data_IF_598801956615
#
_entry.id   IF_598801956615
#
_cell.length_a   1.000
_cell.length_b   1.000
_cell.length_c   1.000
_cell.angle_alpha   90.00
_cell.angle_beta   90.00
_cell.angle_gamma   90.00
#
_symmetry.space_group_name_H-M   'P 1'
#
loop_
_entity.id
_entity.type
_entity.pdbx_description
1 polymer ?
#
# COMPACT_ATOMS: atom_id res chain seq x y z
N UNK A 1 25.35 -0.21 9.07
CA UNK A 1 24.09 0.16 8.13
C UNK A 1 22.75 0.57 9.48
N UNK A 2 22.55 1.83 9.18
CA UNK A 2 21.56 2.24 9.94
C UNK A 2 19.92 1.35 9.79
N UNK A 3 19.26 0.97 11.27
CA UNK A 3 18.39 0.38 10.96
C UNK A 3 17.34 0.50 9.98
N UNK A 4 16.74 1.68 9.63
CA UNK A 4 16.28 2.13 8.29
C UNK A 4 16.71 1.64 7.16
N UNK A 5 17.47 2.11 6.79
CA UNK A 5 18.60 1.31 5.41
C UNK A 5 18.24 -0.29 5.47
N UNK A 6 18.46 -0.88 6.68
CA UNK A 6 18.23 -2.40 6.86
C UNK A 6 16.60 -2.47 6.48
N UNK A 7 15.59 -2.07 6.81
CA UNK A 7 14.44 -2.07 6.60
C UNK A 7 14.03 -1.52 4.91
N UNK A 8 14.53 -0.48 4.71
CA UNK A 8 14.20 -0.32 3.76
C UNK A 8 14.75 -1.80 2.41
N UNK A 9 16.18 -1.78 2.35
CA UNK A 9 16.50 -2.81 1.79
C UNK A 9 16.01 -4.24 1.57
N UNK A 10 15.82 -4.78 3.32
CA UNK A 10 14.87 -5.68 3.29
C UNK A 10 13.51 -6.00 2.64
N UNK A 11 12.72 -4.66 2.86
CA UNK A 11 11.59 -4.57 2.20
C UNK A 11 11.45 -4.34 0.30
N UNK A 12 12.72 -3.90 -0.06
CA UNK A 12 13.08 -4.21 -1.42
C UNK A 12 13.33 -5.13 -2.31
N UNK A 13 14.22 -5.81 -1.61
CA UNK A 13 14.40 -7.49 -1.91
C UNK A 13 13.24 -8.22 -1.49
N UNK A 14 12.47 -8.09 -0.69
CA UNK A 14 11.29 -9.20 -0.89
C UNK A 14 10.03 -8.64 -1.79
N UNK A 15 10.26 -7.50 -2.30
CA UNK A 15 8.48 -7.22 -3.63
C UNK A 15 10.15 -7.85 -4.36
N UNK A 16 11.22 -7.36 -4.77
CA UNK A 16 11.88 -7.86 -6.18
C UNK A 16 11.97 -9.23 -5.88
N UNK A 17 11.73 -10.02 -5.16
CA UNK A 17 12.03 -11.37 -5.39
C UNK A 17 10.24 -11.76 -5.25
N UNK A 18 9.30 -11.10 -5.05
CA UNK A 18 8.00 -11.56 -5.07
C UNK A 18 7.78 -11.55 -7.18
N UNK A 19 8.03 -10.62 -7.38
CA UNK A 19 8.03 -9.64 -8.78
C UNK A 19 8.97 -11.04 -9.91
N UNK A 20 9.99 -11.43 -9.32
CA UNK A 20 10.80 -12.00 -9.77
C UNK A 20 10.07 -13.63 -10.13
N UNK A 21 9.51 -14.24 -8.92
CA UNK A 21 8.88 -15.35 -8.21
C UNK A 21 7.89 -15.17 -9.39
N UNK A 22 7.18 -14.44 -9.50
CA UNK A 22 5.81 -14.42 -10.59
C UNK A 22 6.26 -13.96 -11.74
N UNK A 23 7.31 -13.86 -12.23
CA UNK A 23 7.57 -14.23 -13.56
C UNK A 23 7.81 -15.57 -14.04
N UNK A 24 8.03 -16.28 -13.33
CA UNK A 24 8.15 -17.90 -13.15
C UNK A 24 9.57 -18.02 -13.58
N UNK A 25 9.64 -19.24 -13.13
CA UNK A 25 11.38 -20.19 -13.20
C UNK A 25 12.11 -19.57 -11.64
N UNK A 26 11.73 -19.24 -10.73
CA UNK A 26 12.25 -19.07 -9.59
C UNK A 26 11.84 -20.27 -8.36
N UNK A 27 12.76 -20.54 -7.45
CA UNK A 27 11.94 -21.14 -6.30
C UNK A 27 11.60 -20.49 -5.25
N UNK A 28 10.15 -20.76 -5.06
CA UNK A 28 9.77 -19.96 -3.73
C UNK A 28 10.18 -20.47 -2.21
N UNK A 29 10.85 -19.26 -1.32
CA UNK A 29 11.72 -20.10 -0.26
C UNK A 29 13.22 -21.27 -0.59
N UNK A 30 13.49 -21.19 -1.71
CA UNK A 30 14.80 -22.65 -2.41
C UNK A 30 13.56 -24.13 -1.98
N UNK A 31 12.40 -23.82 -2.00
CA UNK A 31 11.75 -25.22 -1.84
C UNK A 31 11.14 -25.68 -3.08
N UNK A 32 10.00 -24.89 -4.04
CA UNK A 32 9.59 -25.67 -4.88
C UNK A 32 9.38 -24.13 -6.08
N UNK A 33 10.11 -24.81 -7.41
CA UNK A 33 9.96 -24.03 -8.55
C UNK A 33 8.71 -23.49 -8.96
N UNK A 34 8.03 -22.52 -9.25
CA UNK A 34 7.00 -22.06 -9.36
C UNK A 34 7.31 -21.69 -11.27
N UNK A 35 5.92 -22.16 -12.05
CA UNK A 35 6.55 -22.14 -13.24
C UNK A 35 5.45 -21.08 -13.72
N UNK A 36 5.73 -20.14 -14.86
CA UNK A 36 4.95 -19.23 -15.56
C UNK A 36 3.51 -20.02 -16.15
N UNK A 37 3.97 -20.83 -16.78
CA UNK A 37 2.41 -22.20 -17.01
C UNK A 37 2.70 -23.52 -16.53
N UNK A 38 2.12 -24.53 -16.05
CA UNK A 38 0.91 -24.11 -15.27
C UNK A 38 0.50 -23.15 -14.13
N UNK A 39 1.62 -23.46 -13.40
CA UNK A 39 1.40 -23.11 -11.78
C UNK A 39 0.88 -21.20 -11.55
N UNK A 40 1.43 -20.40 -11.94
CA UNK A 40 1.10 -18.93 -12.13
C UNK A 40 -0.17 -18.23 -12.47
N UNK A 41 -0.43 -18.99 -13.84
CA UNK A 41 -1.52 -18.62 -14.42
C UNK A 41 -2.55 -19.08 -14.14
N UNK A 42 -2.81 -20.41 -13.53
CA UNK A 42 -4.31 -20.92 -12.84
C UNK A 42 -4.30 -20.38 -11.71
N UNK A 43 -2.96 -19.60 -11.19
CA UNK A 43 -2.87 -18.64 -9.43
C UNK A 43 -3.71 -17.50 -10.04
N UNK A 44 -3.31 -16.80 -11.13
CA UNK A 44 -3.65 -15.19 -11.36
C UNK A 44 -5.26 -15.64 -12.06
N UNK A 45 -5.48 -16.32 -12.72
CA UNK A 45 -7.22 -17.00 -13.16
C UNK A 45 -8.07 -16.96 -11.65
N UNK A 46 -7.52 -17.41 -10.22
CA UNK A 46 -8.16 -18.05 -9.62
C UNK A 46 -8.07 -16.43 -8.67
N UNK A 47 -7.20 -15.54 -8.96
CA UNK A 47 -7.62 -13.76 -7.88
C UNK A 47 -8.78 -13.49 -8.21
N UNK A 48 -9.87 -12.88 -7.68
CA UNK A 48 -10.68 -12.53 -7.78
C UNK A 48 -10.55 -11.26 -8.41
N UNK A 49 -11.18 -10.87 -9.45
CA UNK A 49 -11.15 -9.32 -9.87
C UNK A 49 -11.24 -7.56 -8.86
N UNK A 50 -11.81 -7.98 -8.22
CA UNK A 50 -11.68 -6.97 -6.96
C UNK A 50 -10.62 -6.58 -6.48
N UNK A 51 -9.29 -7.65 -6.04
CA UNK A 51 -8.51 -7.58 -5.58
C UNK A 51 -7.39 -7.11 -6.47
N UNK A 52 -7.87 -7.14 -7.95
CA UNK A 52 -7.01 -6.68 -8.51
C UNK A 52 -6.87 -5.10 -8.90
N UNK A 53 -8.45 -4.93 -8.93
CA UNK A 53 -8.81 -3.54 -8.73
C UNK A 53 -7.99 -3.01 -7.10
N UNK A 54 -7.90 -3.33 -6.62
CA UNK A 54 -7.63 -2.96 -4.88
C UNK A 54 -6.25 -2.61 -5.36
N UNK A 55 -5.61 -3.42 -5.77
CA UNK A 55 -4.03 -3.59 -5.63
C UNK A 55 -3.71 -2.40 -6.82
N UNK A 56 -4.79 -2.22 -7.85
CA UNK A 56 -4.52 -1.33 -8.97
C UNK A 56 -4.51 0.36 -8.50
N UNK A 57 -5.85 0.29 -7.27
CA UNK A 57 -5.59 1.65 -6.87
C UNK A 57 -5.12 1.97 -5.93
N UNK A 58 -4.84 1.28 -5.04
CA UNK A 58 -3.59 1.22 -4.54
C UNK A 58 -1.93 1.85 -5.16
N UNK A 59 -1.73 0.85 -6.00
CA UNK A 59 -0.94 1.52 -6.74
C UNK A 59 -0.76 2.67 -7.79
N UNK A 60 -1.94 3.14 -8.12
CA UNK A 60 -2.42 4.32 -8.76
C UNK A 60 -1.98 5.63 -7.98
N UNK A 61 -2.19 5.30 -6.43
CA UNK A 61 -2.54 6.70 -5.14
C UNK A 61 -1.14 6.77 -4.85
N UNK A 62 -0.64 5.76 -4.89
CA UNK A 62 0.93 5.66 -4.33
C UNK A 62 1.80 6.32 -5.38
N UNK A 63 1.93 6.08 -6.58
CA UNK A 63 2.31 6.77 -7.90
C UNK A 63 2.28 8.33 -7.72
N UNK A 64 1.06 8.53 -7.44
CA UNK A 64 0.23 10.00 -7.34
C UNK A 64 1.13 10.64 -6.84
N UNK A 65 1.50 10.20 -5.12
CA UNK A 65 2.05 10.74 -4.11
C UNK A 65 3.21 10.80 -4.56
N UNK A 66 4.00 10.26 -5.25
CA UNK A 66 5.78 10.52 -5.36
C UNK A 66 5.98 11.31 -6.38
N UNK A 67 5.27 11.69 -7.67
CA UNK A 67 4.77 12.58 -8.48
C UNK A 67 4.79 14.05 -8.03
N UNK A 68 4.35 14.24 -6.60
CA UNK A 68 3.72 15.93 -6.66
C UNK A 68 5.15 16.40 -6.10
N UNK A 69 6.39 16.09 -6.23
CA UNK A 69 7.31 17.05 -5.75
C UNK A 69 7.68 16.86 -4.18
N UNK A 70 6.63 16.44 -3.62
CA UNK A 70 6.67 16.56 -1.82
C UNK A 70 7.99 15.56 -1.65
N UNK A 71 8.85 16.30 -0.22
CA UNK A 71 9.26 15.74 0.61
C UNK A 71 9.25 14.06 1.07
N UNK A 72 9.91 13.40 1.27
CA UNK A 72 9.67 12.21 1.36
C UNK A 72 9.01 12.20 3.22
N UNK A 73 9.00 13.02 4.28
CA UNK A 73 8.03 13.33 5.12
C UNK A 73 6.54 13.01 4.79
N UNK A 74 6.37 14.23 3.85
CA UNK A 74 4.74 14.30 3.04
C UNK A 74 4.55 12.90 2.52
N UNK A 75 5.37 11.97 2.12
CA UNK A 75 4.83 10.90 1.36
C UNK A 75 4.36 10.14 2.01
N UNK A 76 5.19 9.95 3.46
CA UNK A 76 4.81 9.27 4.60
C UNK A 76 3.68 9.56 5.29
N UNK A 77 3.17 10.77 5.46
CA UNK A 77 1.83 11.42 5.94
C UNK A 77 0.81 10.68 5.02
N UNK A 78 0.92 11.07 3.32
CA UNK A 78 -0.01 10.75 2.54
C UNK A 78 0.06 9.67 2.40
N UNK A 79 0.99 8.48 2.22
CA UNK A 79 0.89 6.73 2.43
C UNK A 79 -0.02 6.07 3.59
N UNK A 80 0.54 7.30 5.20
CA UNK A 80 -0.25 6.63 6.36
C UNK A 80 -1.94 7.02 5.99
N UNK A 81 -2.58 8.01 5.36
CA UNK A 81 -3.48 8.23 5.44
C UNK A 81 -4.36 7.56 3.80
N UNK A 82 -3.58 7.63 2.78
CA UNK A 82 -4.01 6.76 1.60
C UNK A 82 -4.57 5.28 2.06
N UNK A 83 -3.84 5.25 3.65
CA UNK A 83 -3.76 3.34 3.97
C UNK A 83 -5.24 2.98 4.78
N UNK A 84 -5.31 4.57 5.18
CA UNK A 84 -6.69 4.17 6.09
C UNK A 84 -8.29 4.52 5.09
N UNK A 85 -8.02 5.47 3.97
CA UNK A 85 -8.88 5.65 3.27
C UNK A 85 -8.87 4.39 2.24
N UNK A 86 -8.48 3.77 1.68
CA UNK A 86 -7.92 2.46 0.80
C UNK A 86 -8.31 1.26 1.62
N UNK A 87 -7.95 1.48 3.16
CA UNK A 87 -8.72 -0.30 3.80
C UNK A 87 -10.49 0.53 3.84
N UNK A 88 -10.83 1.76 4.24
CA UNK A 88 -12.56 2.16 4.70
C UNK A 88 -13.44 1.88 3.13
N UNK A 89 -12.57 2.26 1.91
CA UNK A 89 -13.30 1.79 0.70
C UNK A 89 -13.70 0.67 0.66
N UNK A 90 -12.69 -0.22 1.04
CA UNK A 90 -12.71 -1.84 0.45
C UNK A 90 -13.25 -2.65 1.64
N UNK A 91 -13.64 -1.99 2.98
CA UNK A 91 -14.44 -2.09 3.95
C UNK A 91 -16.04 -2.62 3.78
N UNK A 92 -16.34 -4.21 4.40
CA UNK A 92 -17.76 -4.34 4.05
C UNK A 92 -18.66 -2.98 5.04
N UNK A 93 -19.50 -3.50 4.46
CA UNK A 93 -20.93 -2.29 5.04
C UNK A 93 -20.47 -2.26 6.89
N UNK A 94 -20.87 -3.07 7.56
CA UNK A 94 -20.55 -2.65 8.82
C UNK A 94 -19.34 -2.26 9.38
N UNK A 95 -18.35 -1.96 9.08
CA UNK A 95 -16.82 -1.82 9.43
C UNK A 95 -16.80 -0.56 8.65
N UNK A 96 -17.53 0.25 7.76
CA UNK A 96 -17.84 1.30 6.73
C UNK A 96 -18.68 2.42 7.98
N UNK A 97 -19.71 1.68 7.98
CA UNK A 97 -20.76 2.87 9.54
C UNK A 97 -19.91 2.87 10.70
N UNK A 98 -19.54 1.91 10.45
CA UNK A 98 -17.99 2.25 12.68
C UNK A 98 -17.31 3.33 12.05
N UNK A 99 -16.35 3.17 11.29
CA UNK A 99 -15.64 4.13 10.73
C UNK A 99 -16.25 4.98 10.39
N UNK A 100 -17.22 5.43 9.69
CA UNK A 100 -17.64 6.73 9.29
C UNK A 100 -18.50 6.98 10.12
N UNK A 101 -18.52 6.41 11.23
CA UNK A 101 -19.27 7.49 12.87
C UNK A 101 -18.02 8.50 13.53
N UNK A 102 -16.77 7.33 13.50
CA UNK A 102 -15.79 8.48 14.07
C UNK A 102 -14.88 8.96 12.47
N UNK A 103 -15.21 9.64 11.86
CA UNK A 103 -14.79 10.52 10.67
C UNK A 103 -14.81 11.92 11.32
N UNK A 104 -13.77 12.63 10.98
CA UNK A 104 -13.30 13.83 11.58
C UNK A 104 -14.43 14.73 10.61
N UNK A 105 -15.79 15.37 11.22
CA UNK A 105 -16.85 16.17 10.27
C UNK A 105 -15.85 17.43 9.80
N UNK A 106 -15.48 17.61 8.76
CA UNK A 106 -14.94 18.99 8.24
C UNK A 106 -16.11 20.02 8.17
N UNK A 107 -16.47 20.61 9.05
CA UNK A 107 -17.54 21.83 9.04
C UNK A 107 -16.89 23.28 9.00
N UNK A 108 -16.43 23.52 7.85
CA UNK A 108 -16.15 24.71 6.94
C UNK A 108 -17.53 25.42 6.88
N UNK A 109 -18.32 26.20 8.38
CA UNK A 109 -19.25 27.03 8.10
C UNK A 109 -18.47 28.08 7.64
N UNK A 110 -18.61 28.81 6.91
CA UNK A 110 -18.53 30.63 6.82
C UNK A 110 -19.57 31.62 8.24
N UNK A 111 -18.77 31.74 8.94
CA UNK A 111 -19.12 32.69 10.11
C UNK A 111 -18.28 33.61 10.71
N UNK A 112 -18.14 34.54 10.12
CA UNK A 112 -17.37 35.60 10.45
C UNK A 112 -16.63 36.16 11.81
N UNK A 113 -14.77 35.93 12.03
CA UNK A 113 -14.54 36.49 13.59
C UNK A 113 -13.11 36.71 12.69
N UNK A 114 -12.84 37.62 12.85
CA UNK A 114 -11.52 38.50 12.30
C UNK A 114 -10.60 37.98 13.07
N UNK A 115 -9.47 37.62 12.09
CA UNK A 115 -7.81 37.95 12.72
C UNK A 115 -7.18 37.33 12.04
N UNK A 116 -6.04 37.22 11.02
CA UNK A 116 -4.96 36.42 10.56
C UNK A 116 -5.38 35.27 9.27
N UNK A 117 -4.97 35.68 8.26
CA UNK A 117 -3.97 36.32 7.16
C UNK A 117 -3.11 35.16 6.55
N UNK A 118 -3.71 35.36 5.38
CA UNK A 118 -2.72 33.90 5.02
C UNK A 118 -1.14 34.48 4.53
N UNK A 119 -0.72 32.80 4.71
CA UNK A 119 0.92 32.27 4.09
C UNK A 119 1.21 31.51 3.57
N UNK A 120 1.83 31.11 2.61
CA UNK A 120 2.26 30.02 1.86
C UNK A 120 3.72 30.00 3.03
N UNK A 121 4.17 29.51 4.03
CA UNK A 121 5.80 29.20 4.31
C UNK A 121 5.52 28.17 5.39
N UNK A 122 6.68 26.99 5.28
CA UNK A 122 6.13 26.24 6.20
C UNK A 122 6.96 26.30 8.04
N UNK A 123 7.17 25.52 8.50
CA UNK A 123 7.42 25.63 10.20
C UNK A 123 6.54 25.38 11.11
N UNK A 124 5.83 24.04 11.40
CA UNK A 124 5.14 24.16 12.56
C UNK A 124 4.51 22.45 12.86
N UNK A 125 3.79 21.91 11.86
CA UNK A 125 3.10 20.74 11.66
C UNK A 125 4.57 19.59 11.82
N UNK A 126 5.63 19.87 12.17
CA UNK A 126 6.42 18.26 12.30
C UNK A 126 6.70 17.83 13.32
N UNK A 127 6.33 18.62 14.39
CA UNK A 127 6.18 17.99 15.91
C UNK A 127 5.51 17.45 16.50
N UNK A 128 3.87 17.16 15.67
CA UNK A 128 3.06 16.79 16.08
C UNK A 128 2.95 14.87 15.45
N UNK A 129 2.12 14.44 16.69
CA UNK A 129 2.39 12.83 15.95
C UNK A 129 1.27 13.11 14.89
N UNK A 130 1.47 12.28 13.80
CA UNK A 130 1.03 11.55 12.72
C UNK A 130 0.32 11.01 12.91
N UNK A 131 -1.35 11.69 12.37
CA UNK A 131 -2.67 10.52 12.40
C UNK A 131 -3.30 10.78 11.23
N UNK A 132 -3.56 9.93 10.85
CA UNK A 132 -4.57 9.42 9.69
C UNK A 132 -5.84 9.37 9.74
N UNK A 133 -6.77 10.28 9.64
CA UNK A 133 -8.10 9.69 9.84
C UNK A 133 -9.09 10.36 8.44
N UNK A 134 -9.87 9.33 8.46
CA UNK A 134 -11.33 9.74 7.57
C UNK A 134 -11.56 10.72 7.50
N UNK A 135 -11.98 11.54 6.74
CA UNK A 135 -12.74 12.57 6.37
C UNK A 135 -13.99 12.85 6.20
N UNK A 136 -15.44 13.58 6.69
CA UNK A 136 -16.28 13.49 5.99
C UNK A 136 -17.23 15.00 5.78
N UNK A 137 -17.51 15.41 4.84
CA UNK A 137 -18.40 16.69 4.26
C UNK A 137 -20.06 16.05 4.03
N UNK A 138 -20.60 16.26 5.25
CA UNK A 138 -21.68 15.92 5.44
C UNK A 138 -22.02 14.96 5.97
N UNK A 139 -22.74 14.11 4.79
CA UNK A 139 -22.80 12.56 5.57
C UNK A 139 -22.00 11.77 3.95
N UNK A 140 -20.97 12.04 3.54
CA UNK A 140 -20.41 11.41 2.07
C UNK A 140 -18.66 11.32 2.97
N UNK A 141 -18.24 10.37 2.48
CA UNK A 141 -16.44 10.16 3.06
C UNK A 141 -15.71 10.88 1.63
N UNK A 142 -14.46 11.75 2.05
CA UNK A 142 -14.25 12.44 1.39
C UNK A 142 -12.84 11.77 1.47
N UNK A 143 -11.81 11.44 0.48
CA UNK A 143 -10.75 10.91 -0.17
C UNK A 143 -10.07 11.81 -0.41
N UNK A 144 -8.50 11.69 0.42
CA UNK A 144 -7.68 12.90 -0.02
C UNK A 144 -6.62 12.36 -1.05
N UNK A 145 -6.15 11.34 -0.67
CA UNK A 145 -5.10 10.36 -2.03
C UNK A 145 -5.60 8.94 -2.18
N UNK A 146 -6.76 8.76 -1.87
CA UNK A 146 -6.78 7.35 -2.64
C UNK A 146 -7.67 8.14 -3.87
N UNK A 147 -7.32 6.84 -5.19
CA UNK A 147 -7.79 7.23 -6.31
C UNK A 147 -8.57 5.91 -6.71
N UNK A 148 -9.66 6.39 -7.40
CA UNK A 148 -10.57 5.26 -7.93
C UNK A 148 -11.53 5.91 -9.16
N UNK A 149 -10.58 5.76 -10.67
CA UNK A 149 -11.06 6.23 -11.11
C UNK A 149 -11.98 4.82 -12.16
N UNK A 150 -12.78 5.30 -12.56
CA UNK A 150 -14.24 4.36 -13.32
C UNK A 150 -12.79 3.17 -13.96
N UNK A 151 -13.09 1.85 -14.38
CA UNK A 151 -12.30 1.06 -15.52
C UNK A 151 -13.49 0.46 -16.20
N UNK A 152 -12.79 1.04 -18.00
CA UNK A 152 -13.66 0.53 -18.78
C UNK A 152 -13.44 -0.71 -19.41
N UNK A 153 -12.61 -1.50 -18.67
CA UNK A 153 -11.69 -3.02 -18.84
C UNK A 153 -11.39 -3.61 -17.95
N UNK A 154 -11.50 -4.80 -17.85
CA UNK A 154 -10.78 -5.50 -16.99
C UNK A 154 -9.06 -5.91 -16.96
N UNK A 155 -8.74 -5.40 -15.85
CA UNK A 155 -7.11 -5.30 -15.21
C UNK A 155 -6.64 -6.82 -15.49
N UNK A 156 -5.76 -7.02 -15.74
CA UNK A 156 -4.27 -8.03 -15.53
C UNK A 156 -4.16 -8.36 -14.19
N UNK A 157 -3.96 -9.13 -13.87
CA UNK A 157 -3.30 -9.38 -12.40
C UNK A 157 -1.80 -8.90 -12.62
N UNK A 158 -1.12 -9.68 -13.49
CA UNK A 158 0.33 -9.47 -13.23
C UNK A 158 0.40 -8.12 -13.67
N UNK A 159 0.11 -7.48 -14.73
CA UNK A 159 0.66 -6.55 -14.72
C UNK A 159 0.96 -4.93 -13.74
N UNK A 160 -0.89 -5.45 -13.19
CA UNK A 160 -1.04 -4.46 -12.18
C UNK A 160 0.08 -4.90 -10.95
N UNK A 161 0.17 -6.17 -10.43
CA UNK A 161 1.28 -6.63 -9.33
C UNK A 161 2.71 -6.09 -9.68
N UNK A 162 3.01 -6.19 -10.83
CA UNK A 162 4.23 -5.52 -11.48
C UNK A 162 4.96 -4.51 -11.05
N UNK A 163 3.64 -3.70 -11.93
CA UNK A 163 3.42 -2.63 -11.54
C UNK A 163 3.89 -1.21 -10.25
N UNK A 164 2.78 -2.36 -9.49
CA UNK A 164 2.62 -1.94 -7.45
C UNK A 164 3.71 -2.22 -6.73
N UNK A 165 4.81 -3.31 -7.05
CA UNK A 165 5.71 -4.07 -6.65
C UNK A 165 6.92 -2.90 -7.14
N UNK A 166 7.33 -2.33 -8.29
CA UNK A 166 8.07 -1.26 -8.60
C UNK A 166 7.78 -0.08 -7.90
N UNK A 167 6.49 0.54 -8.02
CA UNK A 167 6.09 1.69 -7.01
C UNK A 167 6.23 1.19 -5.76
N UNK A 168 6.09 0.09 -4.90
CA UNK A 168 6.08 -0.02 -3.34
C UNK A 168 8.03 0.42 -3.47
N UNK A 169 8.60 -0.15 -4.13
CA UNK A 169 9.91 -0.41 -4.13
C UNK A 169 10.59 1.16 -4.27
N UNK A 170 10.12 2.44 -5.08
CA UNK A 170 10.20 3.60 -5.42
C UNK A 170 9.96 4.42 -3.98
N UNK A 171 8.33 4.23 -3.31
CA UNK A 171 8.08 4.62 -2.36
C UNK A 171 8.83 4.03 -1.03
N UNK A 172 9.40 3.11 -0.86
CA UNK A 172 10.75 2.82 0.06
C UNK A 172 11.80 3.46 -0.33
N UNK A 173 12.40 3.82 -1.12
CA UNK A 173 13.63 4.55 -1.81
C UNK A 173 13.37 6.03 -1.33
N UNK A 174 12.29 6.53 -1.61
CA UNK A 174 11.69 7.88 -0.98
C UNK A 174 11.79 8.01 0.49
N UNK A 175 11.17 6.78 1.06
CA UNK A 175 11.73 6.74 2.67
C UNK A 175 13.19 6.84 3.19
N UNK A 176 14.14 6.95 2.55
CA UNK A 176 15.27 6.91 2.86
C UNK A 176 15.70 8.52 2.46
N UNK A 177 14.61 9.73 2.59
CA UNK A 177 15.30 10.96 2.66
C UNK A 177 15.09 11.62 3.84
N UNK A 178 16.47 12.39 4.38
CA UNK A 178 16.43 12.90 5.94
C UNK A 178 15.24 12.84 6.72
N UNK A 179 14.23 13.82 5.97
CA UNK A 179 13.07 14.10 6.74
C UNK A 179 12.27 13.23 7.16
N UNK A 180 12.57 11.55 6.44
CA UNK A 180 11.60 10.44 6.86
C UNK A 180 12.02 10.17 8.47
N UNK A 181 13.38 10.17 8.67
CA UNK A 181 13.99 9.57 9.75
C UNK A 181 14.59 10.50 10.98
N UNK A 182 14.77 11.70 10.79
CA UNK A 182 14.75 13.03 11.45
C UNK A 182 13.98 13.03 12.75
N UNK A 183 12.79 12.89 11.87
CA UNK A 183 11.61 13.34 12.97
C UNK A 183 10.89 12.46 13.84
N UNK A 184 11.04 11.84 14.67
CA UNK A 184 10.52 10.64 15.84
C UNK A 184 9.02 10.56 14.82
N UNK A 185 8.14 11.45 14.63
CA UNK A 185 6.58 11.27 14.45
C UNK A 185 6.52 10.55 13.00
N UNK A 186 7.14 11.41 12.53
CA UNK A 186 7.52 10.91 11.54
C UNK A 186 7.67 9.62 10.77
N UNK A 187 9.38 9.19 11.69
CA UNK A 187 9.48 7.89 11.67
C UNK A 187 8.53 6.47 12.42
N UNK A 188 7.83 7.37 13.50
CA UNK A 188 6.97 6.46 14.09
C UNK A 188 5.37 5.60 12.71
N UNK A 189 5.50 7.30 11.95
CA UNK A 189 4.30 7.03 10.87
C UNK A 189 4.84 6.24 9.88
N UNK A 190 6.19 6.31 9.39
CA UNK A 190 6.97 5.40 8.23
C UNK A 190 7.12 3.78 9.24
N UNK A 191 7.35 2.92 10.01
CA UNK A 191 7.14 2.40 10.59
C UNK A 191 5.19 1.39 10.25
N UNK A 192 4.47 2.25 10.46
CA UNK A 192 2.93 2.11 10.67
C UNK A 192 2.81 1.99 9.05
N UNK A 193 3.42 2.49 8.07
CA UNK A 193 3.35 2.27 6.36
C UNK A 193 4.26 1.28 6.29
N UNK A 194 5.00 1.13 6.91
CA UNK A 194 5.72 -0.51 6.84
C UNK A 194 5.17 -1.75 6.97
N UNK A 195 3.75 -1.64 8.23
CA UNK A 195 3.02 -2.77 8.64
C UNK A 195 1.80 -2.87 7.98
N UNK A 196 1.50 -1.76 7.48
CA UNK A 196 0.30 -1.88 6.68
C UNK A 196 0.53 -2.57 4.95
N UNK A 197 2.06 -1.99 4.43
CA UNK A 197 2.64 -2.62 3.29
C UNK A 197 2.26 -4.02 3.30
N UNK A 198 2.78 -4.47 4.61
CA UNK A 198 3.26 -5.94 5.00
C UNK A 198 2.02 -6.80 4.92
N UNK A 199 0.68 -6.30 5.88
CA UNK A 199 -0.18 -6.33 5.64
C UNK A 199 -0.95 -6.91 4.81
N UNK A 200 -1.23 -6.16 3.66
CA UNK A 200 -2.13 -5.69 2.50
C UNK A 200 -1.05 -6.52 1.83
N UNK A 201 -0.24 -6.67 1.06
CA UNK A 201 0.26 -6.79 -0.12
C UNK A 201 1.06 -7.95 0.02
N UNK A 202 2.31 -7.93 0.89
CA UNK A 202 3.24 -8.88 1.24
C UNK A 202 3.29 -10.17 1.80
N UNK A 203 2.36 -10.20 3.15
CA UNK A 203 2.45 -11.21 3.72
C UNK A 203 0.97 -12.38 2.81
N UNK A 204 0.00 -11.20 2.29
CA UNK A 204 -1.35 -11.82 1.57
C UNK A 204 -0.61 -12.80 0.11
N UNK A 205 0.56 -12.16 -0.39
CA UNK A 205 1.33 -12.71 -2.18
C UNK A 205 1.98 -14.02 -1.08
N UNK A 206 2.31 -13.73 0.00
CA UNK A 206 3.64 -14.58 0.84
C UNK A 206 2.91 -15.97 0.94
N UNK A 207 1.79 -15.76 1.66
CA UNK A 207 1.13 -16.78 2.19
C UNK A 207 0.25 -17.70 0.80
N UNK A 208 -0.03 -17.38 -0.31
CA UNK A 208 -0.46 -17.59 -1.42
C UNK A 208 0.39 -18.83 -2.01
N UNK A 209 1.46 -17.87 -1.88
CA UNK A 209 2.82 -18.31 -3.01
C UNK A 209 3.08 -19.94 -1.99
N UNK A 210 2.88 -19.89 -0.68
CA UNK A 210 3.45 -20.87 0.14
C UNK A 210 2.17 -21.90 0.11
N UNK A 211 1.11 -21.67 -0.07
CA UNK A 211 0.01 -22.32 -0.49
C UNK A 211 -0.06 -23.36 -1.51
N UNK A 212 0.63 -22.57 -2.56
CA UNK A 212 0.47 -22.90 -3.56
C UNK A 212 1.94 -24.02 -4.02
N UNK A 213 3.10 -23.63 -3.56
CA UNK A 213 4.34 -24.71 -3.84
C UNK A 213 4.14 -25.75 -2.01
N UNK A 214 3.37 -25.91 -1.63
CA UNK A 214 2.77 -26.63 -0.50
C UNK A 214 1.68 -27.63 -1.47
N UNK A 215 1.02 -26.95 -2.11
CA UNK A 215 0.12 -27.97 -3.03
C UNK A 215 0.97 -29.39 -4.28
N UNK A 216 2.06 -28.27 -4.83
CA UNK A 216 2.91 -28.60 -5.52
C UNK A 216 3.56 -29.72 -5.24
N UNK A 217 4.77 -29.47 -4.14
CA UNK A 217 5.11 -30.16 -3.56
C UNK A 217 4.52 -31.53 -3.07
N UNK A 218 2.93 -31.64 -2.62
CA UNK A 218 2.07 -32.95 -2.17
C UNK A 218 1.97 -33.73 -3.52
N UNK A 219 1.92 -33.29 -4.65
CA UNK A 219 1.72 -33.81 -6.00
C UNK A 219 3.13 -34.62 -6.46
N UNK A 220 4.25 -33.99 -6.37
CA UNK A 220 5.71 -34.51 -7.12
C UNK A 220 5.39 -35.43 -6.00
N UNK A 221 5.14 -35.23 -4.62
CA UNK A 221 6.13 -36.28 -3.40
C UNK A 221 4.78 -37.54 -3.43
N UNK A 222 3.62 -37.46 -4.49
CA UNK A 222 2.82 -38.25 -4.32
C UNK A 222 3.08 -39.26 -6.00
N UNK A 223 3.42 -38.44 -6.76
CA UNK A 223 4.11 -39.02 -8.10
C UNK A 223 4.95 -40.41 -7.96
N UNK A 224 5.78 -39.75 -6.92
CA UNK A 224 7.08 -40.88 -6.56
C UNK A 224 6.68 -41.98 -5.95
N UNK A 225 5.48 -42.38 -5.72
CA UNK A 225 5.13 -43.79 -4.89
C UNK A 225 4.30 -44.26 -5.88
#
# INVERSE_FOLDING_TARGET
MTKLQALVEKRKSSFVYLKKTHEGGCYWLNCVQLNRKPDLEAYAAEIPRARTTQLFYLGLSLARLLQSGCGGAAVVRGALQLFEEWEYHFAGNAAQSVRGLMAKVNTQTQGQGVEGGGSASGGGEDNNPVVARLCKFGSEMVYEHLLTPPLPFALDYFEVFFSLCDIICQVYNKLMEEECYSNVHVFEALVKVDAKVKRHVLNVTAKEFTEMSAKIARSELAALR
#
